data_IF_403785447111
#
_entry.id   IF_403785447111
#
_cell.length_a   1.000
_cell.length_b   1.000
_cell.length_c   1.000
_cell.angle_alpha   90.00
_cell.angle_beta   90.00
_cell.angle_gamma   90.00
#
_symmetry.space_group_name_H-M   'P 1'
#
loop_
_entity.id
_entity.type
_entity.pdbx_description
1 polymer ?
#
# COMPACT_ATOMS: atom_id res chain seq x y z
N UNK A 1 48.36 -30.85 28.21
CA UNK A 1 47.40 -29.87 28.23
C UNK A 1 46.00 -29.19 26.92
N UNK A 2 45.45 -30.09 26.69
CA UNK A 2 44.81 -29.81 25.61
C UNK A 2 43.57 -28.67 26.40
N UNK A 3 43.67 -27.39 25.77
CA UNK A 3 42.52 -26.32 25.84
C UNK A 3 41.31 -26.55 24.84
N UNK A 4 40.42 -26.90 25.48
CA UNK A 4 39.42 -27.36 24.29
C UNK A 4 38.80 -25.37 24.26
N UNK A 5 38.89 -24.49 23.22
CA UNK A 5 38.01 -23.71 23.39
C UNK A 5 36.97 -24.11 22.48
N UNK A 6 36.32 -24.11 23.37
CA UNK A 6 34.78 -24.36 23.08
C UNK A 6 34.40 -22.96 21.97
N UNK A 7 34.12 -23.13 20.70
CA UNK A 7 33.56 -21.68 19.97
C UNK A 7 32.51 -21.60 20.08
N UNK A 8 31.94 -20.65 20.66
CA UNK A 8 30.57 -20.48 20.90
C UNK A 8 30.11 -19.71 19.57
N UNK A 9 29.97 -20.35 19.14
CA UNK A 9 28.79 -19.83 17.21
C UNK A 9 27.45 -19.38 17.89
N UNK A 10 27.52 -18.15 18.03
CA UNK A 10 26.06 -17.52 17.78
C UNK A 10 25.41 -17.48 17.01
N UNK A 11 24.89 -18.18 16.69
CA UNK A 11 23.66 -18.17 15.49
C UNK A 11 22.65 -17.11 15.92
N UNK A 12 23.08 -15.56 15.05
CA UNK A 12 22.26 -14.83 15.23
C UNK A 12 21.22 -15.10 13.83
N UNK A 13 19.93 -15.77 14.28
CA UNK A 13 18.62 -15.60 13.93
C UNK A 13 18.07 -14.44 13.38
N UNK A 14 18.67 -13.55 12.36
CA UNK A 14 17.82 -12.51 11.71
C UNK A 14 16.87 -13.30 11.05
N UNK A 15 15.63 -12.85 12.30
CA UNK A 15 13.71 -13.09 10.72
C UNK A 15 13.75 -11.98 10.01
N UNK A 16 14.16 -12.18 9.10
CA UNK A 16 14.31 -11.18 7.68
C UNK A 16 12.06 -11.07 8.11
N UNK A 17 11.43 -10.60 8.56
CA UNK A 17 10.01 -10.14 8.01
C UNK A 17 10.19 -10.21 6.38
N UNK A 18 9.92 -11.30 5.73
CA UNK A 18 9.75 -10.45 4.61
C UNK A 18 8.85 -9.33 4.11
N UNK A 19 8.87 -8.07 3.35
CA UNK A 19 7.94 -7.36 2.83
C UNK A 19 8.14 -7.58 1.17
N UNK A 20 6.65 -7.75 1.41
CA UNK A 20 6.71 -8.02 -0.08
C UNK A 20 7.12 -6.83 -1.18
N UNK A 21 8.18 -6.91 -2.05
CA UNK A 21 8.41 -5.97 -3.08
C UNK A 21 7.27 -4.84 -3.72
N UNK A 22 7.95 -3.72 -4.03
CA UNK A 22 7.31 -2.63 -4.57
C UNK A 22 7.25 -3.29 -6.41
N UNK A 23 6.34 -2.95 -6.67
CA UNK A 23 5.68 -3.54 -8.28
C UNK A 23 4.96 -2.33 -8.71
N UNK A 24 5.10 -2.65 -10.15
CA UNK A 24 4.35 -1.04 -10.97
C UNK A 24 2.96 -2.57 -11.54
N UNK A 25 1.66 -1.85 -10.88
CA UNK A 25 0.60 -2.46 -10.91
C UNK A 25 -0.17 -1.34 -12.12
N UNK A 26 -1.52 -2.17 -12.83
CA UNK A 26 -2.40 -1.15 -12.93
C UNK A 26 -3.89 -0.97 -11.91
N UNK A 27 -3.47 0.37 -12.31
CA UNK A 27 -4.24 1.34 -11.11
C UNK A 27 -5.42 2.03 -11.84
N UNK A 28 -6.82 1.82 -10.79
CA UNK A 28 -7.98 2.20 -11.36
C UNK A 28 -8.58 2.59 -10.29
N UNK A 29 -9.10 4.44 -10.27
CA UNK A 29 -9.05 5.46 -9.14
C UNK A 29 -10.42 5.97 -9.70
N UNK A 30 -11.53 5.96 -8.85
CA UNK A 30 -12.52 6.71 -9.62
C UNK A 30 -13.47 7.39 -7.87
N UNK A 31 -13.88 8.68 -8.53
CA UNK A 31 -13.93 9.20 -7.46
C UNK A 31 -15.24 10.11 -7.56
N UNK A 32 -16.27 9.47 -7.22
CA UNK A 32 -17.81 9.76 -7.63
C UNK A 32 -18.61 8.54 -8.26
N UNK A 33 -18.63 9.91 -9.62
CA UNK A 33 -18.94 8.75 -11.14
C UNK A 33 -17.63 8.73 -11.88
N UNK A 34 -16.76 9.97 -11.51
CA UNK A 34 -15.43 9.95 -12.19
C UNK A 34 -14.54 9.14 -12.27
N UNK A 35 -14.08 8.55 -13.38
CA UNK A 35 -12.58 7.99 -13.36
C UNK A 35 -11.68 9.23 -13.48
N UNK A 36 -11.05 9.10 -11.84
CA UNK A 36 -10.05 10.02 -12.09
C UNK A 36 -8.76 9.75 -12.41
N UNK A 37 -8.36 8.13 -12.58
CA UNK A 37 -6.89 8.19 -13.19
C UNK A 37 -7.21 6.44 -13.59
N UNK A 38 -6.47 6.17 -14.64
CA UNK A 38 -5.95 4.75 -15.18
C UNK A 38 -4.57 4.71 -15.43
N UNK A 39 -3.97 4.25 -15.07
CA UNK A 39 -2.80 4.02 -15.82
C UNK A 39 -1.61 2.97 -14.42
N UNK A 40 -0.56 2.91 -15.11
CA UNK A 40 0.39 2.33 -14.36
C UNK A 40 0.82 3.30 -12.62
N UNK A 41 0.88 2.35 -11.42
CA UNK A 41 1.18 2.97 -10.61
C UNK A 41 2.37 2.16 -9.94
N UNK A 42 2.72 2.40 -8.99
CA UNK A 42 3.76 1.62 -7.78
C UNK A 42 2.74 1.13 -6.67
N UNK A 43 2.97 0.01 -6.48
CA UNK A 43 2.21 -0.64 -5.81
C UNK A 43 3.17 -0.95 -4.30
N UNK A 44 3.07 -0.50 -3.25
CA UNK A 44 3.81 -0.57 -1.59
C UNK A 44 3.37 -0.93 -1.00
N UNK A 45 3.64 -2.28 -0.70
CA UNK A 45 2.70 -2.95 0.31
C UNK A 45 3.69 -2.73 1.80
N UNK A 46 2.81 -2.94 2.78
CA UNK A 46 2.99 -2.22 3.46
C UNK A 46 2.56 -3.32 4.98
N UNK A 47 2.85 -3.27 6.08
CA UNK A 47 2.88 -4.30 7.04
C UNK A 47 1.04 -4.35 7.45
N UNK A 48 0.34 -5.85 7.18
CA UNK A 48 -0.69 -6.00 7.55
C UNK A 48 -1.68 -5.96 6.79
N UNK A 49 -1.39 -5.70 5.31
CA UNK A 49 -1.76 -5.86 4.19
C UNK A 49 -2.27 -4.66 3.74
N UNK A 50 -1.79 -3.58 4.40
CA UNK A 50 -1.85 -2.51 3.95
C UNK A 50 -0.98 -2.13 3.16
N UNK A 51 -1.10 -0.68 2.25
CA UNK A 51 -0.52 -0.45 1.32
C UNK A 51 -0.36 0.57 0.68
N UNK A 52 0.18 1.20 -0.24
CA UNK A 52 -0.05 2.54 -0.97
C UNK A 52 0.29 2.60 -2.41
N UNK A 53 -0.34 3.49 -2.95
CA UNK A 53 0.04 3.69 -4.51
C UNK A 53 0.60 4.92 -5.08
N UNK A 54 1.70 4.91 -5.28
CA UNK A 54 2.12 6.44 -6.19
C UNK A 54 2.46 6.31 -7.37
N UNK A 55 2.93 7.73 -8.04
CA UNK A 55 3.70 7.91 -9.68
C UNK A 55 4.78 6.79 -9.33
N UNK A 56 4.93 6.25 -10.36
CA UNK A 56 6.25 4.86 -10.78
C UNK A 56 7.66 5.46 -10.74
N UNK A 57 7.14 6.68 -10.62
CA UNK A 57 9.18 7.19 -10.31
C UNK A 57 9.07 8.09 -8.86
N UNK A 58 7.94 7.99 -8.32
CA UNK A 58 7.79 8.27 -6.61
C UNK A 58 7.42 10.44 -7.05
N UNK A 59 7.89 10.87 -7.54
CA UNK A 59 8.49 11.90 -8.03
C UNK A 59 6.46 12.64 -8.59
N UNK A 60 6.15 13.99 -7.81
CA UNK A 60 4.99 14.44 -8.40
C UNK A 60 3.44 13.66 -8.35
N UNK A 61 2.36 14.08 -8.00
CA UNK A 61 1.44 13.34 -8.04
C UNK A 61 1.47 12.23 -8.98
N UNK A 62 0.15 11.62 -8.32
CA UNK A 62 -0.28 9.88 -9.08
C UNK A 62 -1.36 10.48 -9.76
N UNK A 63 -2.14 11.05 -9.28
CA UNK A 63 -3.50 11.92 -10.28
C UNK A 63 -3.56 13.81 -9.49
N UNK A 64 -4.15 14.42 -9.79
CA UNK A 64 -4.64 15.65 -9.54
C UNK A 64 -3.55 16.71 -8.57
N UNK A 65 -3.96 16.60 -7.15
CA UNK A 65 -2.61 17.25 -6.38
C UNK A 65 -2.13 16.00 -5.53
N UNK A 66 -3.19 14.38 -5.52
CA UNK A 66 -2.82 13.39 -4.36
C UNK A 66 -1.43 12.65 -5.19
N UNK A 67 -0.05 12.96 -4.08
CA UNK A 67 1.14 12.14 -4.17
C UNK A 67 0.83 10.38 -4.41
N UNK A 68 0.19 10.52 -3.11
CA UNK A 68 0.23 9.29 -2.20
C UNK A 68 -1.32 8.67 -2.36
N UNK A 69 -1.82 7.42 -2.32
CA UNK A 69 -3.11 7.14 -1.71
C UNK A 69 -2.44 6.06 -0.86
N UNK A 70 -2.93 5.70 0.67
CA UNK A 70 -2.80 4.93 1.40
C UNK A 70 -3.87 4.23 1.93
N UNK A 71 -4.30 2.79 2.05
CA UNK A 71 -5.51 2.15 1.96
C UNK A 71 -4.69 1.70 3.49
N UNK A 72 -5.24 1.45 4.58
CA UNK A 72 -5.09 1.00 5.60
C UNK A 72 -6.23 0.28 6.47
N UNK A 73 -5.61 -1.07 6.33
CA UNK A 73 -6.40 -2.30 7.07
C UNK A 73 -6.39 -2.42 8.55
N UNK A 74 -7.98 -1.94 8.26
CA UNK A 74 -8.14 -1.66 9.70
C UNK A 74 -9.16 -2.74 10.57
N UNK A 75 -9.62 -4.10 9.58
CA UNK A 75 -10.29 -5.29 9.83
C UNK A 75 -10.25 -5.71 8.67
N UNK A 76 -10.85 -7.42 8.84
CA UNK A 76 -10.83 -8.27 7.48
C UNK A 76 -12.07 -7.59 6.54
N UNK A 77 -11.20 -7.51 5.41
CA UNK A 77 -11.72 -6.89 4.29
C UNK A 77 -12.59 -5.10 4.68
N UNK A 78 -11.95 -4.39 5.41
CA UNK A 78 -11.99 -3.52 5.56
C UNK A 78 -10.93 -2.19 5.95
N UNK A 79 -10.60 -1.17 5.27
CA UNK A 79 -9.66 -0.31 5.06
C UNK A 79 -10.38 1.05 4.91
N UNK A 80 -9.17 1.56 5.71
CA UNK A 80 -9.18 3.44 6.15
C UNK A 80 -8.16 4.09 4.76
N UNK A 81 -9.31 4.92 3.93
CA UNK A 81 -8.26 5.26 2.93
C UNK A 81 -7.60 7.12 3.00
N UNK A 82 -6.73 7.24 2.66
CA UNK A 82 -6.08 8.54 2.81
C UNK A 82 -5.31 8.68 1.80
N UNK A 83 -5.46 10.45 1.62
CA UNK A 83 -4.32 11.02 0.38
C UNK A 83 -3.25 11.69 0.42
N UNK A 84 -2.83 11.77 0.39
CA UNK A 84 -1.49 12.56 0.62
C UNK A 84 -1.72 13.83 0.02
N UNK A 85 -1.65 14.76 -0.18
CA UNK A 85 -1.94 16.13 -1.34
C UNK A 85 -0.58 16.47 -1.27
N UNK A 86 -0.09 17.18 -2.42
CA UNK A 86 1.06 18.04 -2.72
C UNK A 86 1.46 18.95 -1.83
N UNK A 87 0.47 19.34 -0.81
CA UNK A 87 0.64 20.51 -0.06
C UNK A 87 0.98 19.46 1.18
N UNK A 88 1.01 18.44 1.17
CA UNK A 88 1.21 17.67 2.47
C UNK A 88 0.28 17.48 3.60
N UNK A 89 -0.68 17.80 3.24
CA UNK A 89 -2.30 17.20 3.81
C UNK A 89 -2.25 15.92 3.59
N UNK A 90 -2.43 15.25 4.91
CA UNK A 90 -3.19 13.93 5.05
C UNK A 90 -4.63 13.89 5.08
N UNK A 91 -5.20 13.86 3.83
CA UNK A 91 -6.68 13.99 3.52
C UNK A 91 -7.50 12.87 3.70
N UNK A 92 -8.69 12.30 4.64
CA UNK A 92 -9.24 11.37 4.75
C UNK A 92 -10.28 11.26 3.67
N UNK A 93 -10.18 10.20 3.04
CA UNK A 93 -11.50 9.89 2.08
C UNK A 93 -12.35 8.77 2.72
N UNK A 94 -11.97 8.33 3.75
CA UNK A 94 -13.08 7.24 4.31
C UNK A 94 -12.56 5.86 4.17
N UNK A 95 -14.13 5.45 4.79
CA UNK A 95 -13.70 3.73 5.41
C UNK A 95 -13.93 3.10 3.72
N UNK A 96 -13.72 2.11 3.57
CA UNK A 96 -13.64 1.42 2.20
C UNK A 96 -13.46 -0.07 2.54
N UNK A 97 -14.52 -0.82 1.74
CA UNK A 97 -14.70 -2.26 2.17
C UNK A 97 -14.38 -3.33 0.82
N UNK A 98 -13.29 -3.94 0.90
CA UNK A 98 -12.86 -4.87 -0.28
C UNK A 98 -14.40 -5.66 -1.05
N UNK A 99 -13.68 -5.50 -2.56
CA UNK A 99 -15.09 -5.94 -3.24
C UNK A 99 -15.23 -7.55 -2.87
N UNK A 100 -16.16 -8.38 -3.22
CA UNK A 100 -16.46 -9.70 -3.31
C UNK A 100 -16.51 -10.32 -4.72
N UNK A 101 -16.57 -9.31 -5.22
CA UNK A 101 -16.51 -9.47 -6.95
C UNK A 101 -15.35 -9.45 -7.49
N UNK A 102 -14.62 -8.66 -7.29
CA UNK A 102 -13.21 -7.98 -7.60
C UNK A 102 -12.02 -7.96 -6.39
N UNK A 103 -11.53 -8.97 -5.76
CA UNK A 103 -10.37 -8.95 -4.64
C UNK A 103 -9.46 -7.60 -4.62
N UNK A 104 -9.19 -7.25 -6.11
CA UNK A 104 -8.16 -5.83 -6.45
C UNK A 104 -8.91 -4.77 -6.01
N UNK A 105 -10.33 -4.28 -5.64
CA UNK A 105 -10.92 -3.44 -5.57
C UNK A 105 -11.27 -3.39 -4.06
N UNK A 106 -11.05 -1.90 -3.78
CA UNK A 106 -11.40 -1.52 -2.31
C UNK A 106 -12.67 -0.11 -2.90
N UNK A 107 -14.05 -0.23 -2.51
CA UNK A 107 -14.77 0.29 -2.36
C UNK A 107 -15.19 1.15 -1.18
N UNK A 108 -15.18 2.86 -1.41
CA UNK A 108 -15.54 3.24 -0.36
C UNK A 108 -17.52 3.96 -0.61
N UNK A 109 -17.74 5.04 0.04
CA UNK A 109 -18.90 5.77 -0.38
C UNK A 109 -18.94 6.61 -1.58
N UNK A 110 -17.97 6.92 -2.13
CA UNK A 110 -17.81 7.95 -2.84
C UNK A 110 -16.70 7.57 -3.91
N UNK A 111 -15.99 6.74 -3.48
CA UNK A 111 -14.49 6.28 -4.51
C UNK A 111 -14.48 4.91 -4.78
N UNK A 112 -14.03 4.44 -5.16
CA UNK A 112 -13.22 2.58 -5.42
C UNK A 112 -11.80 3.30 -6.12
N UNK A 113 -10.99 2.02 -5.39
CA UNK A 113 -9.47 2.24 -5.82
C UNK A 113 -9.23 0.27 -6.33
N UNK A 114 -8.83 0.67 -7.43
CA UNK A 114 -8.52 -0.92 -7.85
C UNK A 114 -7.06 -0.72 -8.02
N UNK A 115 -6.09 -2.16 -7.56
CA UNK A 115 -4.84 -2.20 -7.84
C UNK A 115 -4.28 -4.07 -8.42
N UNK A 116 -4.29 -4.00 -9.32
CA UNK A 116 -4.16 -5.52 -10.29
C UNK A 116 -2.77 -5.38 -10.72
#
# INVERSE_FOLDING_TARGET
MSRLLTILAIILLISHTAVAAEKVVSCTITTGKTLAYNGPCLFIPEAGGSFSLSNTDRQGPLFDDIGVLSVFIIAKGRAEVRGLTSAGINSRWGEAKRSTKDKACWKGTDFEICAR
#
